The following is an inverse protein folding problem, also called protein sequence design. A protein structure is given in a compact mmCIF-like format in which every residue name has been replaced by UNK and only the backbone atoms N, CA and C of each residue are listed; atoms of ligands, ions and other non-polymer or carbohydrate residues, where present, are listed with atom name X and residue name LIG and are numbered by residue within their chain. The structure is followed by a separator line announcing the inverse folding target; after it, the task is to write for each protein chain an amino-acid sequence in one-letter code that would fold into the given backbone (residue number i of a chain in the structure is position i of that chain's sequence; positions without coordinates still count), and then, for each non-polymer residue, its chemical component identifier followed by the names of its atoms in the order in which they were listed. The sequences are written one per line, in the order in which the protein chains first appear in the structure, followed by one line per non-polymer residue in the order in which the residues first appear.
data_IF_573684207592
#
_entry.id   IF_573684207592
#
_cell.length_a   1.000
_cell.length_b   1.000
_cell.length_c   1.000
_cell.angle_alpha   90.00
_cell.angle_beta   90.00
_cell.angle_gamma   90.00
#
_symmetry.space_group_name_H-M   'P 1'
#
loop_
_entity.id
_entity.type
_entity.pdbx_description
1 polymer ?
#
# COMPACT_ATOMS: atom_id res chain seq x y z
N UNK A 1 3.88 -14.31 -17.89
CA UNK A 1 3.38 -14.53 -19.09
C UNK A 1 1.49 -13.72 -18.33
N UNK A 2 0.95 -13.06 -19.53
CA UNK A 2 -0.44 -12.72 -19.42
C UNK A 2 -1.12 -14.26 -19.33
N UNK A 3 -2.05 -14.54 -18.57
CA UNK A 3 -2.41 -15.49 -18.56
C UNK A 3 -3.94 -15.75 -19.73
N UNK A 4 -4.34 -14.70 -20.46
CA UNK A 4 -5.15 -14.58 -21.48
C UNK A 4 -4.39 -14.09 -23.14
N UNK A 5 -3.38 -13.77 -23.00
CA UNK A 5 -2.46 -13.48 -24.13
C UNK A 5 -1.26 -14.21 -24.15
N UNK A 6 -0.36 -14.91 -23.75
CA UNK A 6 0.37 -15.82 -23.10
C UNK A 6 1.73 -14.47 -23.37
N UNK A 7 1.43 -12.88 -23.94
CA UNK A 7 2.67 -11.94 -24.24
C UNK A 7 3.06 -12.16 -22.78
N UNK A 8 4.58 -11.56 -22.83
CA UNK A 8 5.52 -10.74 -21.88
C UNK A 8 4.79 -10.03 -21.28
N UNK A 9 5.07 -9.99 -19.80
CA UNK A 9 4.10 -9.02 -18.85
C UNK A 9 5.13 -7.88 -18.70
N UNK A 10 5.90 -8.02 -19.71
CA UNK A 10 6.84 -5.95 -19.51
C UNK A 10 6.81 -5.51 -17.67
N UNK A 11 7.72 -4.37 -17.47
CA UNK A 11 8.07 -4.09 -16.54
C UNK A 11 6.77 -4.07 -15.19
N UNK A 12 7.14 -4.95 -14.63
CA UNK A 12 6.33 -5.30 -13.03
C UNK A 12 6.56 -3.84 -12.05
N UNK A 13 5.55 -2.77 -11.97
CA UNK A 13 6.03 -2.30 -10.74
C UNK A 13 5.05 -2.67 -9.33
N UNK A 14 5.81 -2.22 -8.28
CA UNK A 14 4.78 -2.33 -7.05
C UNK A 14 4.19 -1.58 -6.56
N UNK A 15 3.12 -0.86 -5.42
CA UNK A 15 2.68 0.34 -4.69
C UNK A 15 2.94 -0.30 -3.08
N UNK A 16 3.06 0.91 -2.07
CA UNK A 16 3.45 0.55 -0.71
C UNK A 16 2.58 1.53 -0.45
N UNK A 17 1.86 0.90 0.96
CA UNK A 17 1.25 1.81 2.24
C UNK A 17 2.21 1.04 3.49
N UNK A 18 2.77 2.51 3.76
CA UNK A 18 3.82 1.83 5.29
C UNK A 18 3.03 2.81 6.24
N UNK A 19 3.09 1.99 7.80
CA UNK A 19 2.75 2.56 8.68
C UNK A 19 3.20 2.36 9.81
N UNK A 20 3.97 3.29 10.65
CA UNK A 20 4.37 2.91 12.10
C UNK A 20 3.42 2.47 13.15
N UNK A 21 3.70 1.09 14.10
CA UNK A 21 3.15 0.82 14.50
C UNK A 21 3.17 1.29 16.13
N UNK A 22 1.90 1.53 16.69
CA UNK A 22 2.14 2.27 17.88
C UNK A 22 0.92 1.59 19.17
N UNK A 23 1.85 0.82 19.92
CA UNK A 23 0.96 0.05 21.45
C UNK A 23 -0.67 0.31 21.28
N UNK A 24 -0.80 1.65 21.92
CA UNK A 24 -2.16 1.67 21.97
C UNK A 24 -3.72 1.61 21.16
N UNK A 25 -3.09 1.66 19.96
CA UNK A 25 -3.88 1.63 18.23
C UNK A 25 -4.33 0.57 17.92
N UNK A 26 -4.19 -0.62 18.33
CA UNK A 26 -5.08 -2.03 18.25
C UNK A 26 -4.26 -2.34 16.85
N UNK A 27 -4.14 -3.69 16.58
CA UNK A 27 -3.49 -4.85 15.27
C UNK A 27 -4.68 -3.92 13.58
N UNK A 28 -6.23 -3.83 14.35
CA UNK A 28 -6.93 -3.85 12.86
C UNK A 28 -6.38 -1.97 12.63
N UNK A 29 -6.18 -1.15 13.77
CA UNK A 29 -6.24 0.30 13.08
C UNK A 29 -5.09 0.53 12.69
N UNK A 30 -4.05 -0.47 13.28
CA UNK A 30 -2.47 -0.40 12.19
C UNK A 30 -2.55 -0.78 10.81
N UNK A 31 -3.43 -1.90 10.50
CA UNK A 31 -3.52 -2.14 8.85
C UNK A 31 -4.65 -1.38 8.57
N UNK A 32 -5.40 -1.08 9.10
CA UNK A 32 -5.91 -0.17 7.92
C UNK A 32 -5.54 1.25 7.45
N UNK A 33 -4.36 1.48 8.72
CA UNK A 33 -3.82 2.82 8.29
C UNK A 33 -2.59 2.37 7.09
N UNK A 34 -1.87 1.40 7.43
CA UNK A 34 -1.31 1.20 6.13
C UNK A 34 -1.75 0.81 4.79
N UNK A 35 -3.41 0.11 4.65
CA UNK A 35 -3.47 0.00 3.59
C UNK A 35 -4.51 1.11 2.99
N UNK A 36 -4.75 2.29 4.13
CA UNK A 36 -5.50 3.74 3.70
C UNK A 36 -3.70 4.41 2.74
N UNK A 37 -2.77 4.01 3.45
CA UNK A 37 -1.42 4.72 2.64
C UNK A 37 -1.44 3.97 0.94
N UNK A 38 -1.64 2.72 1.45
CA UNK A 38 -1.32 2.07 -0.13
C UNK A 38 -2.19 2.06 -1.41
N UNK A 39 -3.38 2.97 -1.12
CA UNK A 39 -4.71 3.38 -1.75
C UNK A 39 -4.20 4.74 -2.48
N UNK A 40 -3.67 5.28 -1.51
CA UNK A 40 -2.70 6.81 -1.87
C UNK A 40 -1.63 6.40 -2.93
N UNK A 41 -0.85 5.67 -2.81
CA UNK A 41 0.17 5.28 -3.69
C UNK A 41 -0.50 4.26 -4.75
N UNK A 42 -1.50 3.80 -4.97
CA UNK A 42 -1.99 3.30 -5.93
C UNK A 42 -2.88 4.48 -7.05
N UNK A 43 -3.29 5.77 -6.04
CA UNK A 43 -4.06 6.90 -6.58
C UNK A 43 -3.33 8.27 -7.12
N UNK A 44 -2.37 8.14 -6.42
CA UNK A 44 -1.07 9.20 -7.03
C UNK A 44 -0.32 8.74 -8.11
N UNK A 45 -0.59 7.74 -8.83
CA UNK A 45 0.37 7.09 -10.31
C UNK A 45 1.23 5.97 -9.70
N UNK A 46 0.92 4.99 -9.13
CA UNK A 46 1.59 3.38 -8.38
C UNK A 46 3.12 3.90 -8.63
N UNK A 47 3.91 3.00 -8.33
CA UNK A 47 5.31 2.53 -8.85
C UNK A 47 5.82 3.39 -7.30
N UNK A 48 4.90 3.53 -6.29
CA UNK A 48 4.98 4.37 -5.04
C UNK A 48 5.29 3.77 -3.67
N UNK A 49 5.57 4.39 -2.80
CA UNK A 49 5.30 4.44 -1.22
C UNK A 49 4.82 5.48 -0.66
N UNK A 50 3.89 5.76 -0.07
CA UNK A 50 2.85 6.61 1.11
C UNK A 50 3.10 5.96 2.49
N UNK A 51 3.47 6.61 3.38
CA UNK A 51 3.41 6.92 4.90
C UNK A 51 2.09 7.29 5.07
N UNK A 52 1.49 6.47 6.44
CA UNK A 52 0.39 6.61 6.90
C UNK A 52 0.50 7.67 7.82
N UNK A 53 0.02 8.84 8.53
CA UNK A 53 0.32 9.24 9.65
C UNK A 53 -0.14 8.91 11.42
N UNK A 54 0.28 9.21 11.84
CA UNK A 54 0.49 8.96 13.38
C UNK A 54 -0.88 8.22 13.53
N UNK A 55 -1.75 7.38 14.11
CA UNK A 55 -3.65 7.29 14.33
C UNK A 55 -3.96 8.38 16.09
N UNK A 56 -4.78 8.94 15.50
CA UNK A 56 -5.74 9.53 16.52
C UNK A 56 -5.86 8.58 17.40
N UNK A 57 -5.32 9.35 18.95
CA UNK A 57 -5.65 8.18 20.15
C UNK A 57 -6.82 8.69 20.63
#
# INVERSE_FOLDING_TARGET
QRKDTREPLGDITMSFGVARYIPSEGVESFLQRADRALYMSKKNGRNMVSEAPPPVL
#
